data_IF_398978584117
#
_entry.id   IF_398978584117
#
_cell.length_a   1.000
_cell.length_b   1.000
_cell.length_c   1.000
_cell.angle_alpha   90.00
_cell.angle_beta   90.00
_cell.angle_gamma   90.00
#
_symmetry.space_group_name_H-M   'P 1'
#
loop_
_entity.id
_entity.type
_entity.pdbx_description
1 polymer ?
#
# COMPACT_ATOMS: atom_id res chain seq x y z
N UNK A 1 31.24 -7.40 1.21
CA UNK A 1 30.38 -6.26 0.36
C UNK A 1 29.30 -6.21 0.84
N UNK A 2 28.50 -5.74 1.95
CA UNK A 2 27.14 -5.55 2.59
C UNK A 2 26.17 -5.20 1.28
N UNK A 3 25.31 -6.32 1.17
CA UNK A 3 24.28 -5.88 0.38
C UNK A 3 23.66 -4.79 0.84
N UNK A 4 23.29 -4.07 0.08
CA UNK A 4 22.01 -2.37 0.37
C UNK A 4 21.21 -2.91 0.37
N UNK A 5 20.41 -3.34 1.36
CA UNK A 5 18.82 -3.85 0.97
C UNK A 5 18.06 -2.10 0.59
N UNK A 6 18.13 -2.33 -0.81
CA UNK A 6 16.93 -1.71 -1.38
C UNK A 6 16.07 -2.24 -1.42
N UNK A 7 15.15 -1.70 -0.66
CA UNK A 7 13.22 -2.45 -0.90
C UNK A 7 13.20 -1.51 -1.82
N UNK A 8 12.55 -3.09 -3.03
CA UNK A 8 11.93 -3.06 -4.28
C UNK A 8 10.67 -2.71 -4.12
N UNK A 9 10.42 -0.89 -4.00
CA UNK A 9 9.89 -0.74 -4.34
C UNK A 9 8.48 -1.40 -5.11
N UNK A 10 8.59 -1.53 -6.47
CA UNK A 10 7.65 -2.01 -7.38
C UNK A 10 7.26 -3.41 -6.92
N UNK A 11 7.68 -4.70 -6.26
CA UNK A 11 7.31 -5.62 -5.54
C UNK A 11 6.53 -4.99 -4.30
N UNK A 12 6.50 -3.99 -3.25
CA UNK A 12 5.78 -3.69 -2.47
C UNK A 12 4.10 -2.70 -3.38
N UNK A 13 4.47 -2.10 -4.19
CA UNK A 13 3.47 -1.44 -4.67
C UNK A 13 2.55 -2.76 -5.29
N UNK A 14 3.28 -3.19 -6.43
CA UNK A 14 2.69 -4.54 -6.83
C UNK A 14 1.85 -5.27 -5.70
N UNK A 15 2.52 -5.83 -4.12
CA UNK A 15 1.83 -6.45 -3.63
C UNK A 15 0.23 -5.98 -3.27
N UNK A 16 0.18 -4.37 -2.46
CA UNK A 16 -0.72 -3.66 -1.88
C UNK A 16 -1.60 -3.61 -3.22
N UNK A 17 -1.50 -3.22 -4.46
CA UNK A 17 -2.37 -3.49 -5.32
C UNK A 17 -3.52 -4.53 -5.65
N UNK A 18 -2.63 -5.62 -5.83
CA UNK A 18 -2.65 -7.35 -5.40
C UNK A 18 -4.01 -7.44 -4.35
N UNK A 19 -3.54 -7.02 -3.15
CA UNK A 19 -4.17 -7.16 -1.75
C UNK A 19 -5.64 -6.27 -1.90
N UNK A 20 -5.54 -5.22 -2.95
CA UNK A 20 -6.90 -4.51 -3.08
C UNK A 20 -7.94 -5.04 -4.07
N UNK A 21 -7.37 -5.66 -5.22
CA UNK A 21 -7.96 -6.58 -6.28
C UNK A 21 -8.57 -7.99 -5.10
N UNK A 22 -7.70 -8.46 -4.64
CA UNK A 22 -7.87 -9.61 -3.97
C UNK A 22 -8.92 -9.08 -2.87
N UNK A 23 -9.15 -8.17 -2.15
CA UNK A 23 -9.64 -7.96 -1.31
C UNK A 23 -11.85 -7.78 -2.02
N UNK A 24 -11.66 -7.08 -2.81
CA UNK A 24 -13.08 -7.05 -3.97
C UNK A 24 -13.53 -8.45 -4.37
N UNK A 25 -12.85 -9.03 -4.50
CA UNK A 25 -13.13 -10.58 -4.81
C UNK A 25 -13.57 -11.58 -3.79
N UNK A 26 -13.27 -11.12 -2.56
CA UNK A 26 -13.08 -12.36 -1.03
C UNK A 26 -13.38 -11.73 -0.16
N UNK A 27 -13.84 -10.71 0.24
CA UNK A 27 -13.62 -9.32 1.53
C UNK A 27 -12.61 -9.77 2.27
N UNK A 28 -11.13 -10.47 1.68
CA UNK A 28 -9.53 -10.80 2.46
C UNK A 28 -9.15 -9.51 3.08
N UNK A 29 -9.24 -8.86 4.04
CA UNK A 29 -8.73 -7.77 5.12
C UNK A 29 -7.04 -7.50 4.00
N UNK A 30 -6.37 -6.49 3.05
CA UNK A 30 -5.19 -6.52 3.06
C UNK A 30 -4.25 -6.12 4.11
N UNK A 31 -2.93 -6.86 3.97
CA UNK A 31 -1.93 -6.92 4.85
C UNK A 31 -1.27 -5.55 5.26
N UNK A 32 -1.26 -5.01 3.74
CA UNK A 32 -0.07 -4.06 3.27
C UNK A 32 -1.01 -2.76 3.67
N UNK A 33 -2.33 -2.79 3.92
CA UNK A 33 -3.02 -1.36 4.41
C UNK A 33 -2.97 -1.07 5.67
N UNK A 34 -2.70 0.55 5.88
CA UNK A 34 -3.02 0.84 7.50
C UNK A 34 -4.65 0.43 7.86
N UNK A 35 -4.38 0.83 9.19
CA UNK A 35 -5.66 0.90 9.87
C UNK A 35 -6.82 1.64 9.53
N UNK A 36 -6.79 2.58 9.16
CA UNK A 36 -8.02 3.35 8.45
C UNK A 36 -8.42 2.80 6.79
N UNK A 37 -7.48 2.16 6.01
CA UNK A 37 -8.26 1.91 5.05
C UNK A 37 -8.29 0.53 5.08
N UNK A 38 -8.06 0.02 6.17
CA UNK A 38 -8.77 -1.50 6.77
C UNK A 38 -10.41 -1.19 7.20
N UNK A 39 -10.12 -0.26 8.27
CA UNK A 39 -11.45 0.03 8.61
C UNK A 39 -12.15 0.55 8.08
N UNK A 40 -12.02 1.26 6.64
CA UNK A 40 -13.39 1.85 5.52
C UNK A 40 -13.45 0.51 4.61
N UNK A 41 -12.74 -0.34 4.27
CA UNK A 41 -12.80 -1.07 3.48
C UNK A 41 -13.80 -2.43 4.00
N UNK A 42 -13.80 -2.86 5.29
CA UNK A 42 -14.64 -3.28 6.13
C UNK A 42 -15.73 -2.60 6.34
N UNK A 43 -16.38 -1.27 6.45
CA UNK A 43 -17.54 -0.20 6.29
C UNK A 43 -18.36 -0.69 4.97
N UNK A 44 -17.01 -0.61 3.93
CA UNK A 44 -17.63 -0.39 2.35
C UNK A 44 -18.58 -2.06 2.18
N UNK A 45 -17.61 -2.92 2.20
CA UNK A 45 -18.23 -4.30 1.88
C UNK A 45 -19.43 -4.44 3.23
N UNK A 46 -19.98 -4.28 4.09
CA UNK A 46 -21.05 -4.12 4.99
C UNK A 46 -22.12 -3.56 4.07
N UNK A 47 -21.85 -2.24 3.90
CA UNK A 47 -22.37 -1.83 3.04
C UNK A 47 -23.28 -2.00 1.66
N UNK A 48 -22.04 -2.96 0.77
CA UNK A 48 -22.54 -3.15 -0.31
C UNK A 48 -23.09 -4.87 -0.26
N UNK A 49 -22.77 -5.59 1.04
CA UNK A 49 -23.34 -6.52 1.17
C UNK A 49 -25.13 -6.25 1.82
N UNK A 50 -25.74 -5.79 2.84
CA UNK A 50 -26.68 -5.23 2.48
C UNK A 50 -27.28 -4.35 1.45
N UNK A 51 -26.96 -4.27 0.66
CA UNK A 51 -27.48 -3.78 -0.74
C UNK A 51 -27.65 -4.74 -1.77
N UNK A 52 -26.69 -6.02 -1.65
CA UNK A 52 -26.71 -7.32 -2.39
C UNK A 52 -25.76 -6.96 -3.76
N UNK A 53 -25.08 -6.23 -3.45
CA UNK A 53 -24.15 -5.67 -4.58
C UNK A 53 -22.77 -5.94 -3.86
N UNK A 54 -22.14 -6.90 -5.23
CA UNK A 54 -20.55 -6.73 -5.29
C UNK A 54 -19.93 -6.30 -5.89
N UNK A 55 -18.96 -5.81 -5.34
CA UNK A 55 -17.39 -4.68 -6.10
C UNK A 55 -16.66 -5.51 -6.90
N UNK A 56 -15.93 -5.42 -8.12
CA UNK A 56 -14.89 -5.74 -8.51
C UNK A 56 -13.58 -4.60 -8.91
N UNK A 57 -12.97 -4.92 -8.19
CA UNK A 57 -11.48 -3.80 -8.73
C UNK A 57 -10.41 -4.44 -10.06
N UNK A 58 -10.28 -3.23 -10.69
CA UNK A 58 -9.14 -4.22 -11.23
C UNK A 58 -8.50 -2.64 -11.45
N UNK A 59 -6.89 -3.11 -10.88
CA UNK A 59 -6.09 -1.94 -10.66
C UNK A 59 -4.85 -2.11 -11.67
N UNK A 60 -4.76 -0.85 -12.69
CA UNK A 60 -3.06 -1.10 -13.16
C UNK A 60 -2.61 0.05 -13.30
N UNK A 61 -1.57 0.07 -13.03
CA UNK A 61 -0.07 0.70 -12.49
C UNK A 61 0.60 1.39 -13.95
N UNK A 62 0.69 2.55 -13.89
CA UNK A 62 1.17 3.07 -15.33
C UNK A 62 2.24 4.33 -14.78
N UNK A 63 3.04 4.59 -15.71
CA UNK A 63 4.64 5.55 -15.35
C UNK A 63 5.29 4.98 -13.61
N UNK A 64 5.92 5.88 -13.67
CA UNK A 64 7.16 6.04 -12.78
C UNK A 64 6.55 5.60 -11.71
N UNK A 65 7.74 4.76 -10.25
CA UNK A 65 7.68 5.37 -8.97
C UNK A 65 8.25 6.01 -8.72
N UNK A 66 7.49 7.33 -7.92
CA UNK A 66 8.28 8.80 -7.73
C UNK A 66 8.26 8.92 -5.83
N UNK A 67 9.41 9.26 -5.16
CA UNK A 67 10.28 9.07 -3.90
C UNK A 67 9.52 10.55 -3.74
N UNK A 68 8.93 11.13 -3.21
CA UNK A 68 8.62 12.51 -2.30
C UNK A 68 9.25 13.39 -1.55
N UNK A 69 9.54 12.78 -0.55
CA UNK A 69 10.48 12.48 0.60
C UNK A 69 11.43 11.43 0.99
N UNK A 70 11.91 11.47 1.61
CA UNK A 70 13.03 10.54 2.55
C UNK A 70 13.75 11.37 3.63
N UNK A 71 13.07 11.08 4.84
CA UNK A 71 13.92 11.53 6.16
C UNK A 71 14.25 10.46 7.33
N UNK A 72 14.76 10.28 7.73
CA UNK A 72 15.82 9.69 8.68
C UNK A 72 15.75 9.81 9.94
N UNK A 73 14.97 9.12 10.60
CA UNK A 73 14.64 9.51 12.35
C UNK A 73 15.48 8.17 13.36
N UNK A 74 15.47 8.53 14.95
CA UNK A 74 15.78 8.08 15.54
C UNK A 74 14.24 7.28 16.13
N UNK A 75 13.39 6.17 16.17
CA UNK A 75 12.33 5.64 16.35
C UNK A 75 12.65 4.79 18.02
N UNK A 76 12.96 5.98 19.04
CA UNK A 76 13.16 5.68 20.22
C UNK A 76 13.75 5.73 20.60
N UNK A 77 14.04 6.16 22.19
CA UNK A 77 15.08 6.09 23.07
C UNK A 77 15.70 5.01 23.81
N UNK A 78 16.36 4.22 22.96
CA UNK A 78 17.14 3.18 23.16
C UNK A 78 18.57 3.55 23.83
N UNK A 79 18.58 3.54 25.04
CA UNK A 79 19.80 4.31 26.09
C UNK A 79 21.55 3.62 25.68
N UNK A 80 20.87 2.23 24.95
CA UNK A 80 22.17 1.22 24.13
C UNK A 80 22.02 0.91 22.99
N UNK A 81 21.13 1.31 21.84
CA UNK A 81 21.10 0.86 20.62
C UNK A 81 20.48 1.78 20.08
N UNK A 82 20.76 2.90 19.39
CA UNK A 82 19.97 3.75 18.50
C UNK A 82 19.81 3.03 16.89
N UNK A 83 18.72 2.44 17.16
CA UNK A 83 17.65 1.62 15.87
C UNK A 83 17.42 2.93 15.14
N UNK A 84 17.46 3.32 14.12
CA UNK A 84 17.71 4.54 13.41
C UNK A 84 16.51 3.83 12.21
N UNK A 85 15.72 4.45 11.76
CA UNK A 85 14.75 4.17 10.83
C UNK A 85 14.48 4.96 9.35
N UNK A 86 14.59 4.94 8.58
CA UNK A 86 13.99 5.99 7.40
C UNK A 86 12.61 5.88 6.72
N UNK A 87 12.04 6.40 6.58
CA UNK A 87 10.76 6.67 6.37
C UNK A 87 10.67 7.50 4.96
N UNK A 88 10.37 6.99 4.03
CA UNK A 88 9.92 7.41 2.83
C UNK A 88 8.40 7.33 1.93
N UNK A 89 8.26 8.47 1.39
CA UNK A 89 6.69 8.52 0.71
C UNK A 89 6.98 8.43 -0.39
N UNK A 90 6.21 7.81 -1.32
CA UNK A 90 6.39 7.14 -2.57
C UNK A 90 4.95 7.29 -3.15
N UNK A 91 4.50 7.54 -4.45
CA UNK A 91 3.44 7.54 -4.80
C UNK A 91 3.43 6.86 -6.58
N UNK A 92 2.43 6.33 -6.94
CA UNK A 92 2.37 5.31 -7.98
C UNK A 92 1.11 5.79 -8.73
N UNK A 93 1.21 6.28 -9.89
CA UNK A 93 -0.14 6.46 -10.85
C UNK A 93 -1.09 4.93 -11.18
N UNK A 94 -2.21 5.17 -11.09
CA UNK A 94 -2.83 3.77 -11.26
C UNK A 94 -4.51 3.90 -12.06
N UNK A 95 -4.60 3.52 -13.03
CA UNK A 95 -6.14 3.06 -13.50
C UNK A 95 -6.50 2.20 -12.76
N UNK A 96 -7.88 2.68 -12.19
CA UNK A 96 -8.62 2.05 -11.34
C UNK A 96 -9.84 1.87 -12.38
N UNK A 97 -10.32 0.40 -12.37
CA UNK A 97 -11.77 0.37 -12.99
C UNK A 97 -12.62 -0.19 -11.91
N UNK A 98 -13.65 0.28 -11.35
CA UNK A 98 -14.38 -0.26 -10.53
C UNK A 98 -16.15 -1.01 -11.23
N UNK A 99 -16.31 -2.11 -10.43
CA UNK A 99 -17.43 -2.91 -11.48
C UNK A 99 -18.06 -2.79 -10.40
N UNK A 100 -19.09 -2.25 -10.73
CA UNK A 100 -20.53 -3.47 -9.34
C UNK A 100 -21.38 -3.93 -10.10
N UNK A 101 -21.75 -4.95 -9.28
CA UNK A 101 -22.63 -6.16 -10.34
C UNK A 101 -24.06 -6.47 -8.90
N UNK A 102 -24.82 -6.88 -9.52
CA UNK A 102 -26.06 -7.15 -8.83
C UNK A 102 -27.19 -8.14 -9.14
N UNK A 103 -26.92 -9.38 -8.44
CA UNK A 103 -27.36 -10.99 -9.01
C UNK A 103 -26.74 -11.11 -10.47
N UNK A 104 -25.23 -11.37 -10.16
CA UNK A 104 -24.27 -11.76 -11.32
C UNK A 104 -24.28 -10.82 -12.61
N UNK A 105 -25.10 -9.29 -12.53
CA UNK A 105 -25.57 -8.57 -13.49
C UNK A 105 -24.87 -7.01 -13.19
N UNK A 106 -23.57 -6.36 -13.83
CA UNK A 106 -23.12 -5.71 -14.09
C UNK A 106 -23.66 -4.60 -13.84
N UNK A 107 -24.34 -3.53 -12.76
CA UNK A 107 -25.06 -2.72 -12.63
C UNK A 107 -24.41 -0.71 -13.01
N UNK A 108 -23.44 -1.05 -13.03
CA UNK A 108 -22.27 -0.01 -13.13
C UNK A 108 -21.18 -0.49 -13.20
N UNK A 109 -19.82 0.63 -14.10
CA UNK A 109 -18.87 0.58 -13.93
C UNK A 109 -18.20 2.03 -14.34
N UNK A 110 -17.13 2.07 -13.30
CA UNK A 110 -16.27 3.28 -13.82
C UNK A 110 -15.21 2.71 -13.78
N UNK A 111 -14.40 3.93 -14.36
CA UNK A 111 -12.79 3.80 -14.92
C UNK A 111 -12.17 5.33 -14.26
N UNK A 112 -11.31 5.21 -13.86
CA UNK A 112 -10.65 6.82 -13.77
C UNK A 112 -9.00 6.84 -13.14
N UNK A 113 -8.55 7.68 -13.36
CA UNK A 113 -6.87 7.09 -12.90
C UNK A 113 -6.96 8.15 -11.36
N UNK A 114 -5.65 7.31 -10.62
CA UNK A 114 -5.57 7.58 -9.37
C UNK A 114 -4.20 7.74 -9.24
N UNK A 115 -3.57 8.60 -7.79
CA UNK A 115 -2.47 8.00 -7.21
C UNK A 115 -2.49 7.61 -6.05
N UNK A 116 -1.67 6.36 -5.70
CA UNK A 116 -1.79 5.09 -4.69
C UNK A 116 -0.34 6.10 -4.48
N UNK A 117 -0.36 6.25 -3.26
CA UNK A 117 0.85 6.13 -1.79
C UNK A 117 1.40 5.20 -1.00
N UNK A 118 2.50 4.86 -0.70
CA UNK A 118 2.77 4.07 -0.19
C UNK A 118 3.92 4.86 1.02
N UNK A 119 3.85 4.55 2.21
CA UNK A 119 4.53 5.40 2.84
C UNK A 119 5.55 3.49 3.52
N UNK A 120 6.89 3.84 3.40
CA UNK A 120 7.81 3.17 3.24
C UNK A 120 8.65 3.02 4.43
N UNK A 121 8.70 2.70 5.43
CA UNK A 121 9.67 2.85 7.12
C UNK A 121 10.85 1.67 6.51
N UNK A 122 12.07 1.53 6.63
CA UNK A 122 12.93 0.51 6.82
C UNK A 122 14.27 1.38 7.56
N UNK A 123 15.21 0.26 7.88
CA UNK A 123 16.21 0.17 8.80
C UNK A 123 16.81 1.34 8.24
N UNK A 124 17.69 2.18 9.07
CA UNK A 124 18.50 3.28 8.06
C UNK A 124 20.12 2.28 8.37
N UNK A 125 20.68 2.30 7.03
CA UNK A 125 22.11 1.53 6.68
C UNK A 125 23.11 2.26 7.68
N UNK A 126 23.40 2.13 9.18
CA UNK A 126 24.32 2.57 9.75
C UNK A 126 25.58 2.44 9.38
N UNK A 127 26.56 3.52 8.69
CA UNK A 127 27.71 3.12 8.48
C UNK A 127 28.15 3.48 10.57
N UNK A 128 28.92 1.57 10.46
CA UNK A 128 29.36 1.55 11.73
C UNK A 128 30.29 2.29 12.08
N UNK A 129 29.96 3.51 13.26
CA UNK A 129 31.07 4.12 13.47
C UNK A 129 32.17 3.16 13.81
N UNK A 130 33.14 3.02 13.71
CA UNK A 130 34.39 2.52 13.39
C UNK A 130 35.08 2.86 15.17
N UNK A 131 34.76 1.86 15.88
CA UNK A 131 35.45 1.70 16.99
C UNK A 131 36.96 2.31 16.70
N UNK A 132 37.35 3.50 17.02
CA UNK A 132 38.82 3.20 16.72
C UNK A 132 39.46 3.01 18.13
#
# INVERSE_FOLDING_TARGET
>A
MMNAYVSDYSHMFAEFLSELQHWSETGAEPKTGDQDLRYYLDQEEKRLEKRGISVKLNIKPFGDIIQVSKYTDALGIDLFNNARYSQSLHYQSVEKTVIYERNHQEIFRKKDDYVVHLTIIEPSLHEHASIA
#
